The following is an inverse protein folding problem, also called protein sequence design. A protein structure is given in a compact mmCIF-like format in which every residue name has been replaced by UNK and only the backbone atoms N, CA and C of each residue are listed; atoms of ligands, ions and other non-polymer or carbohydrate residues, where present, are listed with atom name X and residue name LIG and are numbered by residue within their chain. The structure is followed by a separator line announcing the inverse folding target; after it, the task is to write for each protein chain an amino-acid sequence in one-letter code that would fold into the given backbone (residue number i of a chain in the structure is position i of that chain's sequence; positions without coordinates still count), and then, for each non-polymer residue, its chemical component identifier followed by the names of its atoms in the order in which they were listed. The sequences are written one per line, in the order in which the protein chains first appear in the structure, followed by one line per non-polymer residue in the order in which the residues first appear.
data_IF_735747929644
#
_entry.id   IF_735747929644
#
_cell.length_a   1.000
_cell.length_b   1.000
_cell.length_c   1.000
_cell.angle_alpha   90.00
_cell.angle_beta   90.00
_cell.angle_gamma   90.00
#
_symmetry.space_group_name_H-M   'P 1'
#
loop_
_entity.id
_entity.type
_entity.pdbx_description
1 polymer ?
#
# COMPACT_ATOMS: atom_id res chain seq x y z
N UNK A 1 -22.67 14.89 44.08
CA UNK A 1 -22.17 15.06 42.83
C UNK A 1 -20.81 14.72 42.26
N UNK A 2 -19.68 14.82 42.53
CA UNK A 2 -18.74 14.26 42.16
C UNK A 2 -18.41 12.71 41.90
N UNK A 3 -19.03 11.90 43.12
CA UNK A 3 -18.87 10.65 43.09
C UNK A 3 -19.89 9.54 41.86
N UNK A 4 -20.97 10.74 41.13
CA UNK A 4 -21.58 10.14 40.29
C UNK A 4 -21.23 10.37 38.74
N UNK A 5 -20.24 11.34 38.58
CA UNK A 5 -19.26 11.51 37.13
C UNK A 5 -18.25 10.02 37.13
N UNK A 6 -17.69 9.64 38.16
CA UNK A 6 -16.50 8.95 38.26
C UNK A 6 -16.94 7.76 38.18
N UNK A 7 -17.81 7.67 38.72
CA UNK A 7 -18.89 5.73 37.78
C UNK A 7 -19.06 6.13 36.37
N UNK A 8 -19.44 7.02 35.85
CA UNK A 8 -19.64 7.29 34.65
C UNK A 8 -18.51 7.10 33.57
N UNK A 9 -17.33 7.83 34.27
CA UNK A 9 -16.09 7.91 32.99
C UNK A 9 -15.90 6.23 33.06
N UNK A 10 -15.75 5.63 34.25
CA UNK A 10 -15.58 4.24 34.11
C UNK A 10 -16.75 3.24 33.70
N UNK A 11 -17.37 3.44 32.97
CA UNK A 11 -18.77 2.77 32.44
C UNK A 11 -18.73 2.68 31.43
N UNK A 12 -17.91 3.98 30.62
CA UNK A 12 -17.47 4.24 29.13
C UNK A 12 -16.66 3.82 28.74
N UNK A 13 -14.96 4.11 29.48
CA UNK A 13 -13.91 3.29 29.10
C UNK A 13 -13.95 1.73 28.99
N UNK A 14 -14.74 1.14 30.27
CA UNK A 14 -14.94 -0.79 29.78
C UNK A 14 -15.83 -1.01 29.06
N UNK A 15 -17.20 0.07 28.63
CA UNK A 15 -17.50 -0.24 27.29
C UNK A 15 -16.84 -0.07 26.22
N UNK A 16 -15.98 0.56 25.94
CA UNK A 16 -15.40 1.03 24.58
C UNK A 16 -14.48 0.03 24.90
N UNK A 17 -13.19 -0.21 25.51
CA UNK A 17 -12.45 -1.61 25.51
C UNK A 17 -12.89 -2.55 25.10
N UNK A 18 -14.35 -3.35 25.46
CA UNK A 18 -14.93 -3.98 24.77
C UNK A 18 -15.52 -4.27 23.95
N UNK A 19 -15.83 -3.21 23.30
CA UNK A 19 -16.28 -3.07 22.42
C UNK A 19 -14.97 -2.71 21.02
N UNK A 20 -14.34 -2.00 21.20
CA UNK A 20 -12.91 -1.89 20.74
C UNK A 20 -12.46 -3.66 20.42
N UNK A 21 -12.07 -4.64 21.18
CA UNK A 21 -11.78 -5.83 21.43
C UNK A 21 -12.48 -6.48 20.37
N UNK A 22 -14.40 -6.10 20.24
CA UNK A 22 -15.31 -7.03 19.41
C UNK A 22 -14.58 -6.60 18.08
N UNK A 23 -15.21 -5.23 17.84
CA UNK A 23 -14.25 -5.07 16.84
C UNK A 23 -12.90 -5.39 15.81
N UNK A 24 -11.99 -5.50 16.64
CA UNK A 24 -10.61 -6.14 16.17
C UNK A 24 -10.43 -7.30 16.50
N UNK A 25 -12.14 -8.30 16.91
CA UNK A 25 -11.74 -9.43 16.67
C UNK A 25 -12.53 -9.87 15.21
N UNK A 26 -13.38 -9.01 14.56
CA UNK A 26 -14.10 -8.90 13.53
C UNK A 26 -13.44 -8.37 12.50
N UNK A 27 -12.18 -7.59 12.75
CA UNK A 27 -10.95 -6.96 11.71
C UNK A 27 -10.26 -8.54 11.37
N UNK A 28 -10.55 -9.59 10.57
CA UNK A 28 -9.73 -10.28 10.02
C UNK A 28 -8.18 -10.26 10.21
N UNK A 29 -7.44 -11.07 10.82
CA UNK A 29 -6.10 -10.32 11.19
C UNK A 29 -5.43 -10.62 9.89
N UNK A 30 -4.96 -9.32 9.03
CA UNK A 30 -4.08 -9.49 7.61
C UNK A 30 -3.48 -10.77 7.48
N UNK A 31 -3.85 -11.61 6.59
CA UNK A 31 -3.33 -12.22 6.30
C UNK A 31 -1.61 -12.10 5.95
N UNK A 32 -0.85 -12.46 6.24
CA UNK A 32 0.60 -12.09 5.81
C UNK A 32 0.73 -12.57 4.49
N UNK A 33 0.48 -11.65 3.54
CA UNK A 33 0.40 -12.40 2.13
C UNK A 33 1.74 -12.74 1.97
N UNK A 34 2.51 -14.10 1.82
CA UNK A 34 3.00 -14.83 0.98
C UNK A 34 3.16 -15.05 -0.36
N UNK A 35 3.35 -14.20 -0.52
CA UNK A 35 3.30 -14.14 -1.92
C UNK A 35 4.78 -14.74 -3.24
N UNK A 36 3.96 -15.65 -4.18
CA UNK A 36 5.38 -16.02 -4.72
C UNK A 36 5.85 -15.43 -5.58
N UNK A 37 7.21 -15.30 -5.32
CA UNK A 37 8.31 -14.59 -6.30
C UNK A 37 8.24 -15.37 -7.60
N UNK A 38 8.25 -15.35 -8.98
CA UNK A 38 8.67 -15.96 -9.98
C UNK A 38 9.27 -15.40 -10.63
N UNK A 39 10.40 -16.18 -11.04
CA UNK A 39 11.07 -15.98 -11.92
C UNK A 39 11.11 -16.53 -13.67
N UNK A 40 11.24 -15.68 -14.59
CA UNK A 40 11.41 -16.19 -15.85
C UNK A 40 12.74 -16.37 -16.32
N UNK A 41 12.56 -17.36 -16.84
CA UNK A 41 14.01 -17.75 -17.45
C UNK A 41 15.09 -18.31 -16.49
N UNK A 42 16.48 -18.02 -16.25
CA UNK A 42 17.77 -18.53 -15.61
C UNK A 42 17.83 -17.26 -14.51
N UNK A 43 16.82 -16.74 -14.22
CA UNK A 43 17.12 -15.95 -12.91
C UNK A 43 17.30 -16.54 -11.58
N UNK A 44 18.13 -16.33 -11.41
CA UNK A 44 18.76 -16.53 -9.56
C UNK A 44 18.27 -15.38 -8.99
N UNK A 45 17.96 -15.17 -7.59
CA UNK A 45 17.47 -14.69 -6.81
C UNK A 45 18.27 -15.11 -5.23
N UNK A 46 19.09 -13.23 -4.89
CA UNK A 46 19.11 -14.00 -3.28
C UNK A 46 17.88 -13.99 -3.03
N UNK A 47 17.93 -14.67 -1.37
CA UNK A 47 16.74 -14.97 -0.52
C UNK A 47 16.84 -13.58 -0.18
N UNK A 48 17.03 -12.68 0.29
CA UNK A 48 16.76 -11.02 0.79
C UNK A 48 15.91 -10.36 0.00
N UNK A 49 16.21 -10.65 -1.80
CA UNK A 49 15.40 -10.26 -2.66
C UNK A 49 13.94 -10.57 -2.86
N UNK A 50 14.24 -12.28 -2.44
CA UNK A 50 13.30 -13.37 -2.91
C UNK A 50 12.24 -12.62 -2.01
N UNK A 51 12.59 -12.69 -0.69
CA UNK A 51 12.16 -12.48 0.61
C UNK A 51 11.38 -10.92 0.57
N UNK A 52 12.35 -9.87 0.17
CA UNK A 52 11.67 -8.26 0.45
C UNK A 52 10.72 -8.57 -0.99
N UNK A 53 10.55 -9.10 -1.73
CA UNK A 53 9.42 -9.53 -3.13
C UNK A 53 8.28 -10.09 -2.82
N UNK A 54 8.67 -11.46 -2.15
CA UNK A 54 7.20 -12.43 -1.44
C UNK A 54 6.06 -11.81 -0.90
N UNK A 55 7.03 -10.16 -0.37
CA UNK A 55 6.05 -9.22 0.33
C UNK A 55 4.55 -9.16 -0.56
N UNK A 56 5.00 -8.86 -1.73
CA UNK A 56 4.11 -8.91 -2.66
C UNK A 56 4.14 -7.05 -3.03
N UNK A 57 3.11 -6.51 -4.51
CA UNK A 57 3.12 -4.81 -4.30
C UNK A 57 2.23 -4.01 -3.25
N UNK A 58 1.65 -4.32 -2.67
CA UNK A 58 0.86 -4.07 -1.61
C UNK A 58 1.59 -3.91 -0.57
N UNK A 59 2.55 -4.53 -0.35
CA UNK A 59 3.51 -4.59 1.19
C UNK A 59 4.79 -3.72 0.75
N UNK A 60 5.35 -3.98 -0.23
CA UNK A 60 6.40 -3.11 -0.41
C UNK A 60 6.39 -1.61 0.22
N UNK A 61 6.26 -0.63 0.22
CA UNK A 61 6.25 0.51 0.55
C UNK A 61 4.87 0.83 1.12
N UNK A 62 4.54 0.61 2.76
CA UNK A 62 3.78 1.26 3.62
C UNK A 62 4.85 2.59 4.33
N UNK A 63 3.68 3.78 3.85
CA UNK A 63 4.94 5.01 4.53
C UNK A 63 4.93 5.03 5.92
N UNK A 64 6.71 4.92 6.39
CA UNK A 64 6.84 4.59 7.45
C UNK A 64 7.07 6.12 8.38
N UNK A 65 5.91 6.37 9.07
CA UNK A 65 5.68 7.19 9.93
C UNK A 65 6.73 7.47 10.86
N UNK A 66 7.48 8.60 10.81
CA UNK A 66 8.15 9.09 11.97
C UNK A 66 6.94 9.41 13.02
N UNK A 67 8.04 9.09 15.07
CA UNK A 67 7.56 9.96 15.54
C UNK A 67 6.60 11.23 15.69
N UNK A 68 7.37 12.11 14.83
CA UNK A 68 6.49 13.58 14.42
C UNK A 68 5.55 13.12 13.52
N UNK A 69 5.77 12.94 12.78
CA UNK A 69 4.53 12.57 12.02
C UNK A 69 3.22 11.64 12.08
N UNK A 70 3.60 10.70 13.40
CA UNK A 70 2.45 10.04 13.95
C UNK A 70 1.66 11.17 14.94
N UNK A 71 2.72 12.21 15.96
CA UNK A 71 2.05 13.30 16.25
C UNK A 71 1.52 14.04 15.52
N UNK A 72 2.05 14.25 14.18
CA UNK A 72 0.96 15.31 13.60
C UNK A 72 -0.35 14.92 13.26
N UNK A 73 0.06 13.50 12.77
CA UNK A 73 -1.53 13.07 13.03
C UNK A 73 -2.60 13.01 14.44
N UNK A 74 -1.81 12.51 15.19
CA UNK A 74 -2.81 12.80 16.14
C UNK A 74 -3.11 14.21 16.97
N UNK A 75 -2.47 15.08 16.14
CA UNK A 75 -2.80 16.55 16.16
C UNK A 75 -4.04 16.88 15.41
N UNK A 76 -3.60 16.57 14.41
CA UNK A 76 -4.46 16.67 13.30
C UNK A 76 -6.17 16.05 13.35
N UNK A 77 -6.01 15.24 13.88
CA UNK A 77 -7.47 14.33 14.44
C UNK A 77 -8.04 15.03 15.32
N UNK A 78 -7.61 15.40 16.47
CA UNK A 78 -7.73 16.23 17.51
C UNK A 78 -8.26 17.49 17.34
N UNK A 79 -7.85 18.02 16.48
CA UNK A 79 -8.71 19.35 15.79
C UNK A 79 -9.98 18.64 15.35
N UNK A 80 -10.00 18.09 15.19
CA UNK A 80 -11.32 17.85 14.45
C UNK A 80 -12.51 17.24 15.46
N UNK A 81 -12.24 16.75 16.17
CA UNK A 81 -12.90 16.55 17.72
C UNK A 81 -13.91 17.85 18.05
N UNK A 82 -14.81 17.43 18.76
CA UNK A 82 -15.24 18.38 19.54
C UNK A 82 -14.58 19.14 20.74
N UNK A 83 -14.46 20.29 20.85
CA UNK A 83 -13.93 20.87 21.89
C UNK A 83 -13.48 20.26 23.38
N UNK A 84 -14.53 19.80 23.48
CA UNK A 84 -14.51 19.48 25.14
C UNK A 84 -13.71 17.74 24.73
N UNK A 85 -13.94 17.27 23.78
CA UNK A 85 -12.91 15.96 23.99
C UNK A 85 -11.47 16.60 23.21
N UNK A 86 -11.00 17.66 22.57
CA UNK A 86 -9.93 17.80 22.01
C UNK A 86 -8.76 17.10 23.15
N UNK A 87 -8.25 17.27 24.33
CA UNK A 87 -7.38 17.53 24.70
C UNK A 87 -7.27 16.05 25.54
N UNK A 88 -9.06 14.92 25.40
CA UNK A 88 -8.28 13.78 25.34
C UNK A 88 -8.12 12.73 24.45
N UNK A 89 -8.67 13.24 23.29
CA UNK A 89 -8.04 12.98 21.95
C UNK A 89 -6.35 13.05 21.64
N UNK A 90 -5.72 13.90 22.16
CA UNK A 90 -4.65 14.22 22.32
C UNK A 90 -3.98 13.39 23.13
N UNK A 91 -4.39 13.36 24.67
CA UNK A 91 -3.88 12.04 25.60
C UNK A 91 -3.65 10.99 25.08
N UNK A 92 -5.31 10.57 24.84
CA UNK A 92 -5.17 9.18 23.83
C UNK A 92 -3.78 8.81 22.99
N UNK A 93 -4.68 9.93 22.34
CA UNK A 93 -3.43 9.65 21.04
C UNK A 93 -1.85 9.16 21.27
N UNK A 94 -1.35 10.32 22.30
CA UNK A 94 0.48 10.12 22.72
C UNK A 94 0.58 8.97 23.60
N UNK A 95 -0.40 8.59 24.60
CA UNK A 95 -0.19 7.06 25.25
C UNK A 95 -0.24 6.22 24.37
N UNK A 96 -1.19 5.97 23.54
CA UNK A 96 -1.00 5.10 22.43
C UNK A 96 0.37 5.02 21.57
N UNK A 97 0.86 6.39 20.99
CA UNK A 97 2.39 6.21 20.73
C UNK A 97 3.68 5.88 21.44
N UNK A 98 3.52 6.11 22.35
CA UNK A 98 4.14 5.32 23.51
C UNK A 98 4.62 3.81 23.56
N UNK A 99 3.24 3.13 23.71
CA UNK A 99 3.13 1.94 23.20
C UNK A 99 3.58 1.60 22.13
N UNK A 100 3.62 2.14 20.82
CA UNK A 100 3.95 1.90 19.47
C UNK A 100 5.37 1.95 19.31
N UNK A 101 5.76 0.00 19.60
CA UNK A 101 7.62 -0.52 19.65
C UNK A 101 8.13 0.36 17.99
N UNK A 102 8.71 0.43 17.90
CA UNK A 102 9.64 1.03 16.52
C UNK A 102 9.58 -0.46 15.59
N UNK A 103 9.62 -0.05 14.75
CA UNK A 103 9.77 -1.03 13.57
C UNK A 103 10.82 -1.60 13.63
N UNK A 104 11.11 -3.10 14.19
CA UNK A 104 12.00 -3.78 14.62
C UNK A 104 13.45 -4.39 13.40
N UNK A 105 12.87 -3.98 12.26
CA UNK A 105 13.75 -4.59 11.23
C UNK A 105 13.09 -3.59 9.74
N UNK A 106 13.76 -2.83 9.24
CA UNK A 106 13.75 -2.18 7.81
C UNK A 106 14.15 -3.48 6.85
N UNK A 107 13.00 -3.72 6.01
CA UNK A 107 13.41 -4.34 5.22
C UNK A 107 14.39 -3.54 4.16
N UNK A 108 15.76 -4.93 3.43
CA UNK A 108 16.76 -4.19 2.50
C UNK A 108 16.57 -3.42 1.12
N UNK A 109 15.42 -3.21 1.52
CA UNK A 109 14.71 -2.23 0.15
C UNK A 109 15.88 -1.74 -0.81
N UNK A 110 16.74 -0.93 -0.26
CA UNK A 110 17.68 -0.03 -1.00
C UNK A 110 18.72 -1.36 -1.60
N UNK A 111 18.95 -2.11 -1.04
CA UNK A 111 19.88 -3.19 -1.50
C UNK A 111 19.37 -4.08 -2.23
N UNK A 112 17.74 -4.07 -2.33
CA UNK A 112 16.98 -5.29 -3.23
C UNK A 112 16.88 -4.00 -4.71
N UNK A 113 16.81 -3.08 -4.61
CA UNK A 113 16.84 -1.89 -5.58
C UNK A 113 17.93 -2.33 -6.55
N UNK A 114 19.04 -1.89 -5.52
CA UNK A 114 20.58 -2.16 -6.07
C UNK A 114 20.59 -3.29 -6.82
N UNK A 115 20.59 -4.41 -6.06
CA UNK A 115 20.55 -5.61 -6.86
C UNK A 115 19.77 -5.36 -8.16
N UNK A 116 18.81 -5.55 -8.41
CA UNK A 116 18.06 -5.53 -9.52
C UNK A 116 18.50 -5.10 -10.64
N UNK A 117 18.53 -3.33 -10.31
CA UNK A 117 19.53 -2.55 -11.00
C UNK A 117 20.42 -3.47 -11.77
N UNK A 118 21.56 -3.27 -10.69
CA UNK A 118 23.09 -3.77 -11.46
C UNK A 118 22.87 -4.91 -12.00
N UNK A 119 22.18 -6.02 -12.08
CA UNK A 119 21.63 -7.60 -13.01
C UNK A 119 20.50 -7.17 -13.82
N UNK A 120 20.16 -5.78 -13.85
CA UNK A 120 19.15 -5.69 -15.18
C UNK A 120 18.19 -6.51 -15.40
N UNK A 121 17.26 -6.84 -14.25
CA UNK A 121 16.48 -7.40 -13.83
C UNK A 121 15.25 -6.48 -13.20
N UNK A 122 14.30 -6.95 -14.06
CA UNK A 122 12.96 -6.02 -14.24
C UNK A 122 11.71 -6.85 -13.73
N UNK A 123 11.03 -5.80 -12.81
CA UNK A 123 10.18 -6.88 -11.75
C UNK A 123 8.52 -6.20 -12.41
N UNK A 124 7.53 -7.11 -12.27
CA UNK A 124 6.35 -7.22 -13.16
C UNK A 124 5.24 -7.67 -11.95
N UNK A 125 4.06 -6.81 -11.59
CA UNK A 125 3.42 -7.66 -10.89
C UNK A 125 2.57 -8.35 -11.58
N UNK A 126 2.22 -10.35 -10.88
CA UNK A 126 1.77 -11.02 -11.55
C UNK A 126 -0.02 -10.85 -11.25
N UNK A 127 -0.73 -10.67 -12.45
CA UNK A 127 -1.89 -10.76 -11.95
C UNK A 127 -2.80 -12.17 -11.99
N UNK A 128 -2.20 -13.24 -11.97
CA UNK A 128 -2.68 -14.40 -11.83
C UNK A 128 -2.80 -14.76 -9.92
N UNK A 129 -1.58 -14.08 -9.18
CA UNK A 129 -0.91 -14.56 -8.02
C UNK A 129 -0.64 -14.03 -7.21
N UNK A 130 -0.88 -12.41 -7.15
CA UNK A 130 -0.69 -11.60 -6.16
C UNK A 130 0.38 -11.43 -5.64
N UNK A 131 1.86 -11.83 -6.82
CA UNK A 131 3.02 -11.67 -6.91
C UNK A 131 3.54 -10.63 -7.20
N UNK A 132 4.70 -11.03 -7.39
CA UNK A 132 5.33 -10.36 -8.61
C UNK A 132 6.78 -11.71 -9.46
N UNK A 133 6.34 -11.02 -11.14
CA UNK A 133 7.16 -11.67 -11.71
C UNK A 133 8.68 -10.77 -11.68
N UNK A 134 9.87 -11.83 -11.92
CA UNK A 134 11.67 -11.03 -11.88
C UNK A 134 12.23 -11.68 -13.32
N UNK A 135 12.64 -11.18 -14.39
CA UNK A 135 12.58 -11.48 -15.74
C UNK A 135 13.93 -10.57 -15.92
N UNK A 136 14.54 -10.92 -17.00
CA UNK A 136 15.79 -10.37 -17.29
C UNK A 136 15.55 -9.54 -18.51
N UNK A 137 16.35 -8.10 -18.38
CA UNK A 137 15.66 -6.91 -19.38
C UNK A 137 15.09 -7.42 -21.04
N UNK A 138 16.25 -8.47 -21.69
CA UNK A 138 15.84 -9.05 -22.82
C UNK A 138 14.11 -9.40 -22.99
N UNK A 139 14.09 -10.35 -21.79
CA UNK A 139 12.72 -11.33 -21.92
C UNK A 139 11.71 -10.08 -21.57
N UNK A 140 11.64 -9.01 -20.91
CA UNK A 140 10.98 -7.79 -20.65
C UNK A 140 10.61 -7.11 -21.43
N UNK A 141 11.44 -6.83 -22.52
CA UNK A 141 11.13 -6.19 -23.64
C UNK A 141 10.90 -6.90 -24.55
N UNK A 142 10.76 -8.23 -24.74
CA UNK A 142 10.33 -8.75 -26.44
C UNK A 142 9.27 -9.12 -25.43
N UNK A 143 8.62 -9.50 -23.94
CA UNK A 143 7.48 -9.23 -23.47
C UNK A 143 6.36 -8.10 -23.67
N UNK A 144 7.08 -7.04 -23.05
CA UNK A 144 6.52 -5.63 -23.80
C UNK A 144 6.02 -5.20 -25.18
N UNK A 145 6.83 -5.66 -25.74
CA UNK A 145 6.49 -5.55 -27.65
C UNK A 145 5.07 -6.78 -27.69
N UNK A 146 5.27 -7.44 -27.56
CA UNK A 146 4.12 -8.47 -27.41
C UNK A 146 2.97 -8.15 -26.97
N UNK A 147 2.87 -7.52 -25.87
CA UNK A 147 1.57 -7.55 -25.58
C UNK A 147 1.27 -5.86 -25.92
N UNK A 148 2.05 -5.20 -26.68
CA UNK A 148 1.89 -4.13 -27.12
C UNK A 148 1.18 -4.46 -28.20
N UNK A 149 1.67 -5.39 -29.39
CA UNK A 149 1.48 -5.56 -30.39
C UNK A 149 -0.25 -6.30 -30.41
N UNK A 150 -0.32 -6.93 -28.90
CA UNK A 150 -1.39 -7.81 -28.99
C UNK A 150 -2.89 -6.88 -28.80
N UNK A 151 -2.31 -5.87 -27.70
CA UNK A 151 -3.12 -5.01 -27.73
C UNK A 151 -3.58 -3.88 -28.77
N UNK A 152 -2.55 -3.70 -29.44
CA UNK A 152 -2.92 -2.42 -30.55
C UNK A 152 -2.65 -3.25 -31.41
N UNK A 153 -3.54 -4.26 -31.91
CA UNK A 153 -3.33 -4.37 -33.26
C UNK A 153 -3.35 -3.39 -34.07
N UNK A 154 -2.43 -3.51 -35.39
CA UNK A 154 -1.98 -2.76 -36.61
C UNK A 154 -3.82 -2.69 -37.00
N UNK A 155 -4.33 -1.19 -36.76
CA UNK A 155 -5.24 -0.89 -37.52
C UNK A 155 -5.22 -0.44 -38.69
N UNK A 156 -4.89 -1.24 -40.29
CA UNK A 156 -4.78 -1.42 -41.19
C UNK A 156 -6.59 -1.17 -41.85
N UNK A 157 -6.72 0.46 -42.07
CA UNK A 157 -8.74 0.66 -42.19
C UNK A 157 -8.68 1.81 -41.72
N UNK A 158 -8.17 1.98 -40.91
CA UNK A 158 -8.55 3.23 -39.92
C UNK A 158 -7.95 4.38 -40.84
N UNK A 159 -8.90 5.02 -41.25
CA UNK A 159 -9.15 6.30 -42.53
C UNK A 159 -8.96 8.08 -41.21
N UNK A 160 -7.44 8.27 -40.92
CA UNK A 160 -7.38 8.96 -39.99
C UNK A 160 -8.20 10.25 -40.19
N UNK A 161 -8.29 10.83 -41.75
CA UNK A 161 -9.33 11.90 -41.80
C UNK A 161 -10.30 12.29 -41.38
N UNK A 162 -11.10 10.63 -41.61
CA UNK A 162 -12.43 10.53 -41.00
C UNK A 162 -12.08 10.35 -39.23
N UNK A 163 -11.56 10.02 -38.71
CA UNK A 163 -11.26 9.56 -37.21
C UNK A 163 -11.33 11.39 -36.55
N UNK A 164 -10.02 12.12 -37.32
CA UNK A 164 -10.03 13.43 -37.05
C UNK A 164 -11.59 14.50 -37.29
N UNK A 165 -11.88 14.19 -38.12
CA UNK A 165 -13.17 15.59 -38.49
C UNK A 165 -14.39 14.83 -37.49
N UNK A 166 -14.12 13.77 -37.53
CA UNK A 166 -15.28 12.52 -35.95
C UNK A 166 -14.63 13.56 -34.52
N UNK A 167 -14.19 12.97 -34.32
CA UNK A 167 -13.59 14.11 -32.92
C UNK A 167 -13.58 15.22 -32.77
N UNK A 168 -13.26 16.35 -34.15
CA UNK A 168 -13.40 17.28 -33.93
C UNK A 168 -14.87 18.00 -33.57
N UNK A 169 -16.18 16.90 -34.28
CA UNK A 169 -17.14 17.22 -34.21
C UNK A 169 -17.66 16.97 -32.70
N UNK A 170 -17.20 15.69 -31.38
CA UNK A 170 -17.34 15.63 -30.71
C UNK A 170 -16.56 16.57 -29.63
N UNK A 171 -16.23 17.09 -29.79
CA UNK A 171 -15.22 18.58 -28.90
C UNK A 171 -15.91 19.64 -29.02
N UNK A 172 -16.71 19.95 -29.83
CA UNK A 172 -17.44 21.58 -30.22
C UNK A 172 -18.93 21.11 -29.68
N UNK A 173 -19.12 19.93 -29.27
CA UNK A 173 -20.83 19.48 -29.14
C UNK A 173 -20.86 19.59 -27.42
N UNK A 174 -19.52 19.43 -27.30
CA UNK A 174 -19.73 19.32 -25.72
C UNK A 174 -19.25 21.10 -24.83
#
# INVERSE_FOLDING_TARGET
MKEFTACIEHTTDTLWAGELRRLRSGIAAKQRFKGVVHTCGDVVLPDFVRRTLSLGPKYAVDKKYTAPDLLAIVRRVSSLAPQEDCNRCVSEGVDVLQQVKPYASSLPLSRTISHLRDNELCVVPSDKEGGFAVLNKDLYLKKAVSAVTSVFQKCSGIDLVKVKSKAKKTVHAA
#
